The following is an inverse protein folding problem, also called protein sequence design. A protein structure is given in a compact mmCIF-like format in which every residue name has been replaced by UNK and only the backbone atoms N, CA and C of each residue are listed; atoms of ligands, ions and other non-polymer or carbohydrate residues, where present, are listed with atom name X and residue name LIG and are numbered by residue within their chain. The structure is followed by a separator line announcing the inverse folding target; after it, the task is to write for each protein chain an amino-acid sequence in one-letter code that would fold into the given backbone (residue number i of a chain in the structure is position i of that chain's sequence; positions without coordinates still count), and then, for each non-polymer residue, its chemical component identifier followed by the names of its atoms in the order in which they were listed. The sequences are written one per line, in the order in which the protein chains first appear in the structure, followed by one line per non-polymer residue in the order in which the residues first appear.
data_IF_800428241388
#
_entry.id   IF_800428241388
#
_cell.length_a   1.000
_cell.length_b   1.000
_cell.length_c   1.000
_cell.angle_alpha   90.00
_cell.angle_beta   90.00
_cell.angle_gamma   90.00
#
_symmetry.space_group_name_H-M   'P 1'
#
loop_
_entity.id
_entity.type
_entity.pdbx_description
1 polymer ?
#
# COMPACT_ATOMS: atom_id res chain seq x y z
N UNK A 1 34.64 4.80 0.24
CA UNK A 1 33.82 5.97 0.56
C UNK A 1 32.07 4.71 0.65
N UNK A 2 31.47 4.74 1.94
CA UNK A 2 30.86 4.10 2.10
C UNK A 2 29.46 4.93 1.67
N UNK A 3 28.49 4.98 0.97
CA UNK A 3 27.29 5.27 0.60
C UNK A 3 26.42 4.97 2.04
N UNK A 4 26.63 6.43 2.49
CA UNK A 4 25.77 6.58 3.44
C UNK A 4 24.30 6.29 2.42
N UNK A 5 23.47 5.46 2.65
CA UNK A 5 22.02 4.77 2.82
C UNK A 5 21.47 5.71 4.11
N UNK A 6 20.91 7.07 3.68
CA UNK A 6 19.90 7.98 4.62
C UNK A 6 18.85 6.50 4.50
N UNK A 7 18.83 6.09 5.74
CA UNK A 7 17.53 5.02 6.31
C UNK A 7 16.94 6.14 6.52
N UNK A 8 16.08 6.16 5.43
CA UNK A 8 14.43 7.14 5.66
C UNK A 8 13.82 6.50 6.62
N UNK A 9 13.96 7.64 8.26
CA UNK A 9 13.29 7.15 9.17
C UNK A 9 11.71 7.22 9.15
N UNK A 10 11.13 5.83 10.03
CA UNK A 10 9.41 5.72 10.26
C UNK A 10 9.09 7.10 10.76
N UNK A 11 8.15 7.55 10.24
CA UNK A 11 7.23 9.22 10.47
C UNK A 11 6.15 8.40 11.65
N UNK A 12 6.22 8.76 12.80
CA UNK A 12 4.69 9.02 13.25
C UNK A 12 3.69 9.52 13.43
N UNK A 13 2.72 9.81 14.17
CA UNK A 13 1.81 10.71 14.31
C UNK A 13 1.93 11.70 14.84
N UNK A 14 3.55 11.39 15.59
CA UNK A 14 3.66 13.00 16.33
C UNK A 14 4.70 13.52 15.31
N UNK A 15 5.37 12.74 14.75
CA UNK A 15 6.50 13.60 13.76
C UNK A 15 5.79 14.49 12.17
N UNK A 16 4.77 13.81 11.76
CA UNK A 16 3.59 14.06 10.83
C UNK A 16 3.12 15.87 11.15
N UNK A 17 2.99 16.10 12.68
CA UNK A 17 2.04 17.26 12.90
C UNK A 17 3.23 18.34 12.71
N UNK A 18 4.56 17.69 12.73
CA UNK A 18 5.42 18.99 13.06
C UNK A 18 6.37 19.49 11.58
N UNK A 19 6.32 18.23 10.76
CA UNK A 19 6.60 18.61 9.21
C UNK A 19 5.70 18.60 8.35
N UNK A 20 5.49 19.45 7.88
CA UNK A 20 4.89 19.57 6.48
C UNK A 20 4.94 19.11 4.80
N UNK A 21 6.13 18.72 4.84
CA UNK A 21 6.47 19.41 3.03
C UNK A 21 7.92 18.11 2.57
N UNK A 22 8.34 17.17 3.55
CA UNK A 22 8.87 16.02 3.33
C UNK A 22 8.46 14.91 2.72
N UNK A 23 8.98 13.91 2.14
CA UNK A 23 8.51 12.52 1.70
C UNK A 23 8.79 11.73 3.04
N UNK A 24 7.60 11.71 3.31
CA UNK A 24 7.13 10.99 4.57
C UNK A 24 7.01 9.17 4.31
N UNK A 25 8.04 8.45 5.17
CA UNK A 25 7.73 6.95 4.97
C UNK A 25 6.78 6.64 6.67
N UNK A 26 5.45 6.05 6.21
CA UNK A 26 5.06 5.87 7.31
C UNK A 26 4.99 4.44 6.95
N UNK A 27 4.91 3.15 8.82
CA UNK A 27 4.39 2.11 8.83
C UNK A 27 3.16 1.75 9.51
N UNK A 28 2.60 1.38 9.19
CA UNK A 28 1.00 0.75 10.08
C UNK A 28 0.33 -0.35 9.24
N UNK A 29 -0.79 -0.44 10.01
CA UNK A 29 -2.04 -1.14 9.32
C UNK A 29 -3.06 -0.73 8.57
N UNK A 30 -3.36 -1.53 7.61
CA UNK A 30 -4.07 -1.06 6.42
C UNK A 30 -5.59 -1.21 7.32
N UNK A 31 -6.76 -0.40 7.36
CA UNK A 31 -7.74 0.03 8.01
C UNK A 31 -8.84 -0.08 6.84
N UNK A 32 -9.76 -0.71 7.18
CA UNK A 32 -10.98 -0.90 6.67
C UNK A 32 -12.38 0.36 6.68
N UNK A 33 -12.11 1.21 5.81
CA UNK A 33 -13.10 2.22 6.06
C UNK A 33 -14.68 1.94 5.29
N UNK A 34 -15.56 0.79 6.32
CA UNK A 34 -16.84 0.62 5.81
C UNK A 34 -16.83 -1.15 5.90
N UNK A 35 -17.53 -1.47 5.29
CA UNK A 35 -18.38 -2.90 5.01
C UNK A 35 -17.40 -3.82 3.83
N UNK A 36 -16.60 -4.65 4.46
CA UNK A 36 -15.80 -5.50 3.76
C UNK A 36 -16.55 -6.07 2.32
N UNK A 37 -15.34 -5.87 1.36
CA UNK A 37 -15.60 -6.56 -0.02
C UNK A 37 -16.05 -7.85 -0.08
N UNK A 38 -17.87 -7.96 0.11
CA UNK A 38 -18.25 -9.31 0.25
C UNK A 38 -17.89 -10.04 -0.85
N UNK A 39 -17.15 -9.54 -2.29
CA UNK A 39 -16.52 -10.67 -3.26
C UNK A 39 -15.32 -10.77 -3.34
N UNK A 40 -15.16 -12.21 -4.24
CA UNK A 40 -13.26 -12.16 -4.61
C UNK A 40 -13.28 -11.46 -5.36
N UNK A 41 -11.96 -11.18 -5.65
CA UNK A 41 -11.19 -11.15 -4.40
C UNK A 41 -11.31 -10.38 -2.96
N UNK A 42 -11.32 -10.94 -1.90
CA UNK A 42 -11.15 -10.47 -0.53
C UNK A 42 -9.91 -9.67 -0.44
N UNK A 43 -9.58 -8.24 -1.26
CA UNK A 43 -8.58 -7.64 -1.27
C UNK A 43 -9.00 -5.70 -1.18
N UNK A 44 -8.61 -5.26 -0.59
CA UNK A 44 -8.84 -3.74 -0.71
C UNK A 44 -8.14 -3.08 -1.46
N UNK A 45 -6.83 -2.99 -1.90
CA UNK A 45 -6.04 -3.09 -2.96
C UNK A 45 -5.11 -3.75 -3.42
N UNK A 46 -5.37 -3.69 -4.83
CA UNK A 46 -4.86 -5.09 -5.49
C UNK A 46 -4.31 -4.29 -7.58
N UNK A 47 -3.64 -5.43 -7.84
CA UNK A 47 -3.45 -4.98 -9.02
C UNK A 47 -4.03 -6.58 -10.05
N UNK A 48 -4.92 -6.43 -10.73
CA UNK A 48 -5.21 -7.89 -11.53
C UNK A 48 -4.57 -8.15 -12.78
N UNK A 49 -4.08 -9.47 -12.83
CA UNK A 49 -3.94 -10.00 -13.95
C UNK A 49 -3.90 -11.13 -14.37
N UNK A 50 -4.21 -11.30 -16.00
CA UNK A 50 -4.60 -12.35 -16.64
C UNK A 50 -3.87 -13.22 -16.88
N UNK A 51 -4.31 -14.10 -17.13
CA UNK A 51 -3.52 -16.04 -17.44
C UNK A 51 -3.40 -15.56 -19.24
N UNK A 52 -2.02 -15.23 -19.95
CA UNK A 52 -1.90 -15.57 -21.25
C UNK A 52 -1.11 -16.57 -21.24
N UNK A 53 -1.68 -16.85 -22.95
CA UNK A 53 -1.01 -18.56 -23.40
C UNK A 53 0.15 -17.91 -24.61
N UNK A 54 1.02 -17.62 -24.70
CA UNK A 54 2.03 -17.53 -25.82
C UNK A 54 3.00 -18.48 -25.94
N UNK A 55 3.02 -19.32 -27.17
CA UNK A 55 3.92 -20.28 -27.58
C UNK A 55 4.58 -21.45 -26.79
N UNK A 56 2.70 -21.48 -25.68
CA UNK A 56 2.75 -22.66 -24.73
C UNK A 56 3.37 -22.28 -23.49
N UNK A 57 3.67 -21.32 -23.21
CA UNK A 57 4.46 -20.58 -21.92
C UNK A 57 2.79 -20.14 -21.61
N UNK A 58 2.32 -20.13 -19.90
CA UNK A 58 1.92 -19.08 -19.33
C UNK A 58 2.57 -18.12 -19.20
N UNK A 59 1.78 -17.35 -19.15
CA UNK A 59 2.06 -15.71 -18.91
C UNK A 59 1.15 -15.18 -17.89
N UNK A 60 1.34 -14.05 -16.93
CA UNK A 60 0.42 -13.35 -16.29
C UNK A 60 0.38 -12.52 -16.51
N UNK A 61 -0.31 -11.32 -17.14
CA UNK A 61 -0.21 -9.89 -17.83
C UNK A 61 -0.91 -9.20 -16.76
N UNK A 62 -0.61 -8.20 -16.40
CA UNK A 62 -1.22 -6.98 -15.72
C UNK A 62 -1.99 -6.58 -16.36
N UNK A 63 -3.62 -6.18 -16.20
CA UNK A 63 -4.61 -5.63 -16.67
C UNK A 63 -5.19 -4.33 -16.23
N UNK A 64 -4.94 -4.30 -15.02
CA UNK A 64 -5.88 -3.19 -13.84
C UNK A 64 -4.92 -3.35 -12.80
N UNK A 65 -5.23 -1.91 -11.85
CA UNK A 65 -4.74 -1.84 -10.63
C UNK A 65 -6.03 -1.06 -9.98
N UNK A 66 -6.37 -1.64 -8.99
CA UNK A 66 -7.73 -1.02 -7.95
C UNK A 66 -6.75 -0.30 -6.67
N UNK A 67 -6.73 1.00 -6.79
CA UNK A 67 -5.90 1.44 -5.65
C UNK A 67 -7.04 2.79 -5.10
N UNK A 68 -8.27 2.29 -4.41
CA UNK A 68 -8.48 3.58 -4.13
C UNK A 68 -7.95 4.32 -2.95
N UNK A 69 -8.79 5.40 -1.86
CA UNK A 69 -7.88 5.88 -0.68
C UNK A 69 -8.37 5.01 0.23
N UNK A 70 -7.85 4.89 1.03
CA UNK A 70 -7.39 3.54 2.30
C UNK A 70 -6.92 4.36 3.83
N UNK A 71 -7.06 3.95 5.14
CA UNK A 71 -6.09 4.53 6.05
C UNK A 71 -5.52 3.32 6.29
N UNK A 72 -4.60 4.21 7.10
CA UNK A 72 -3.64 3.44 7.75
C UNK A 72 -3.27 3.91 9.04
N UNK A 73 -3.34 2.94 10.07
CA UNK A 73 -3.08 2.71 11.30
C UNK A 73 -1.68 3.11 11.70
N UNK A 74 -1.38 4.14 12.19
CA UNK A 74 0.13 4.18 12.54
C UNK A 74 0.26 4.60 14.30
N UNK A 75 1.23 3.99 15.15
CA UNK A 75 1.38 4.56 16.26
C UNK A 75 0.99 6.70 16.20
N UNK A 76 -0.44 6.28 17.20
CA UNK A 76 -0.71 7.87 17.58
C UNK A 76 -1.83 7.86 16.77
N UNK A 77 -1.98 7.29 15.85
CA UNK A 77 -3.38 8.09 15.12
C UNK A 77 -3.69 7.30 13.28
N UNK A 78 -4.30 8.04 12.85
CA UNK A 78 -4.91 7.12 11.55
C UNK A 78 -4.22 8.28 10.61
N UNK A 79 -3.45 7.85 9.39
CA UNK A 79 -3.05 8.60 8.24
C UNK A 79 -4.47 8.23 7.06
N UNK A 80 -5.33 9.12 6.30
CA UNK A 80 -6.00 8.67 5.01
C UNK A 80 -4.95 8.78 3.94
N UNK A 81 -4.36 7.69 3.43
CA UNK A 81 -3.61 7.64 2.01
C UNK A 81 -4.01 7.47 0.80
N UNK A 82 -3.81 8.71 -0.01
CA UNK A 82 -5.00 8.87 -1.41
C UNK A 82 -3.52 8.93 -2.73
N UNK A 83 -4.57 9.48 -4.03
CA UNK A 83 -4.00 8.88 -5.12
C UNK A 83 -3.69 8.27 -5.74
N UNK A 84 -2.32 8.24 -6.62
CA UNK A 84 -2.28 6.86 -7.64
C UNK A 84 -0.67 6.36 -7.63
N UNK A 85 -0.65 5.70 -6.46
CA UNK A 85 0.37 5.02 -5.79
C UNK A 85 0.53 3.82 -6.72
N UNK A 86 2.24 3.47 -6.57
CA UNK A 86 2.32 1.81 -7.12
C UNK A 86 2.26 0.84 -6.18
N UNK A 87 1.93 -0.13 -6.40
CA UNK A 87 2.17 -1.46 -5.46
C UNK A 87 3.94 -2.21 -5.75
N UNK A 88 4.34 -1.96 -5.29
CA UNK A 88 5.37 -2.67 -5.58
C UNK A 88 5.43 -4.29 -5.03
N UNK A 89 5.74 -4.36 -4.08
CA UNK A 89 5.64 -5.71 -2.88
C UNK A 89 4.29 -6.33 -2.09
N UNK A 90 3.42 -7.01 -2.77
CA UNK A 90 2.33 -7.48 -1.89
C UNK A 90 2.41 -8.72 -0.96
N UNK A 91 1.68 -8.31 0.03
CA UNK A 91 1.68 -9.65 1.16
C UNK A 91 0.75 -10.92 0.62
N UNK A 92 0.17 -10.69 -0.30
CA UNK A 92 -1.10 -12.09 -0.90
C UNK A 92 -1.25 -11.64 -2.44
N UNK A 93 -1.16 -13.28 -2.59
CA UNK A 93 -1.54 -13.42 -3.88
C UNK A 93 -2.77 -14.48 -3.99
N UNK A 94 -3.74 -13.81 -4.99
CA UNK A 94 -5.17 -14.85 -4.55
C UNK A 94 -5.31 -15.28 -6.10
N UNK A 95 -5.84 -16.18 -6.75
CA UNK A 95 -6.11 -16.52 -7.99
C UNK A 95 -7.56 -17.28 -7.81
N UNK A 96 -8.58 -16.58 -8.93
CA UNK A 96 -9.94 -17.41 -9.48
C UNK A 96 -10.17 -17.61 -10.46
N UNK A 97 -10.25 -18.98 -11.55
CA UNK A 97 -10.11 -18.87 -13.01
C UNK A 97 -8.66 -18.17 -13.15
N UNK A 98 -9.05 -17.99 -14.43
CA UNK A 98 -8.08 -16.98 -15.52
C UNK A 98 -7.71 -16.12 -14.70
N UNK A 99 -7.80 -15.56 -13.50
CA UNK A 99 -7.36 -14.08 -13.46
C UNK A 99 -6.55 -14.36 -11.47
N UNK A 100 -5.37 -13.44 -11.24
CA UNK A 100 -4.66 -13.73 -10.23
C UNK A 100 -4.68 -12.26 -10.23
N UNK A 101 -4.76 -12.04 -8.66
CA UNK A 101 -5.00 -10.47 -7.76
C UNK A 101 -3.51 -10.62 -6.76
N UNK A 102 -2.98 -9.94 -6.91
CA UNK A 102 -1.81 -9.44 -5.92
C UNK A 102 -2.03 -7.68 -5.22
N UNK A 103 -2.16 -8.18 -3.98
CA UNK A 103 -2.55 -7.08 -2.98
C UNK A 103 -2.73 -7.34 -1.55
N UNK A 104 -3.52 -6.14 -1.32
CA UNK A 104 -3.68 -6.13 0.23
C UNK A 104 -4.95 -6.34 0.90
N UNK A 105 -5.07 -6.01 2.00
CA UNK A 105 -6.82 -6.70 2.78
C UNK A 105 -6.38 -5.57 4.05
N UNK A 106 -7.38 -5.52 4.56
CA UNK A 106 -7.51 -4.90 5.54
C UNK A 106 -6.76 -5.94 6.98
N UNK A 107 -5.90 -5.28 7.64
CA UNK A 107 -5.10 -5.90 8.64
C UNK A 107 -3.66 -6.28 7.94
N UNK A 108 -3.50 -5.86 7.41
CA UNK A 108 -2.35 -6.67 6.54
C UNK A 108 -1.10 -5.43 6.82
N UNK A 109 -0.15 -5.47 7.44
CA UNK A 109 1.29 -4.81 7.81
C UNK A 109 1.47 -3.67 6.18
N UNK A 110 1.65 -2.63 6.09
CA UNK A 110 2.45 -1.91 4.83
C UNK A 110 3.54 -0.76 5.35
N UNK A 111 4.10 -0.60 4.77
CA UNK A 111 5.02 0.68 4.30
C UNK A 111 4.06 1.64 3.22
N UNK A 112 4.27 2.72 3.60
CA UNK A 112 4.06 3.78 2.78
C UNK A 112 4.81 5.14 2.41
N UNK A 113 5.63 4.69 1.45
CA UNK A 113 6.22 6.05 1.13
C UNK A 113 5.30 7.38 0.21
N UNK A 114 4.59 8.69 0.89
CA UNK A 114 4.51 9.61 0.05
C UNK A 114 4.80 10.91 0.66
N UNK A 115 4.05 12.15 0.43
CA UNK A 115 4.00 13.51 0.59
C UNK A 115 2.64 14.02 1.46
N UNK A 116 2.79 14.29 2.81
CA UNK A 116 2.05 15.08 3.38
C UNK A 116 1.36 15.90 2.81
N UNK A 117 -0.04 16.28 2.31
CA UNK A 117 -0.93 16.89 1.59
C UNK A 117 -1.72 17.63 2.44
N UNK A 118 -2.47 17.06 3.20
CA UNK A 118 -3.14 17.56 4.56
C UNK A 118 -2.65 17.45 6.05
N UNK A 119 -2.75 18.47 7.03
CA UNK A 119 -2.50 18.04 8.38
C UNK A 119 -3.47 18.38 9.02
N UNK A 120 -4.71 18.16 8.88
CA UNK A 120 -6.47 17.44 9.13
C UNK A 120 -6.55 16.38 9.76
N UNK A 121 -6.84 16.20 10.81
CA UNK A 121 -6.59 14.67 11.15
C UNK A 121 -8.26 13.94 10.61
N UNK A 122 -8.30 13.15 10.27
CA UNK A 122 -6.93 12.19 9.46
C UNK A 122 -6.12 12.38 8.89
N UNK A 123 -4.65 12.75 8.88
CA UNK A 123 -3.60 12.93 8.73
C UNK A 123 -4.02 12.72 6.63
N UNK A 124 -3.93 13.35 5.51
CA UNK A 124 -3.63 12.69 4.26
C UNK A 124 -2.24 12.83 3.77
N UNK A 125 -1.79 11.58 3.42
CA UNK A 125 -0.75 11.27 2.51
C UNK A 125 -1.05 10.78 1.08
N UNK A 126 -1.05 12.10 -0.08
CA UNK A 126 -0.82 11.57 -1.02
C UNK A 126 0.53 10.27 -1.60
N UNK A 127 -0.07 9.31 -1.45
CA UNK A 127 1.04 8.05 -2.18
C UNK A 127 1.89 7.88 -3.20
N UNK A 128 3.05 7.45 -3.10
CA UNK A 128 3.85 6.87 -4.41
C UNK A 128 3.88 5.81 -4.20
N UNK A 129 4.01 5.21 -2.99
CA UNK A 129 4.73 3.66 -3.17
C UNK A 129 3.93 2.80 -1.78
N UNK A 130 3.12 1.80 -1.93
CA UNK A 130 2.79 1.14 -1.17
C UNK A 130 3.43 -0.48 -1.17
N UNK A 131 3.86 -0.72 -0.07
CA UNK A 131 4.50 -2.01 0.20
C UNK A 131 4.00 -2.85 1.43
N UNK A 132 4.36 -4.44 1.16
CA UNK A 132 4.24 -4.79 2.50
C UNK A 132 5.64 -4.45 3.43
N UNK A 133 5.43 -4.96 4.64
CA UNK A 133 6.48 -4.84 5.81
C UNK A 133 7.16 -6.15 5.84
N UNK A 134 8.30 -6.09 5.72
CA UNK A 134 9.11 -7.54 5.98
C UNK A 134 9.74 -7.14 6.92
N UNK A 135 9.09 -6.96 8.39
CA UNK A 135 10.02 -7.15 9.49
C UNK A 135 10.90 -8.12 9.90
N UNK A 136 12.14 -8.16 9.09
CA UNK A 136 13.03 -9.07 9.29
C UNK A 136 13.58 -9.01 10.98
N UNK A 137 13.01 -9.81 11.83
CA UNK A 137 13.66 -9.19 13.13
C UNK A 137 14.65 -10.46 13.04
#
# INVERSE_FOLDING_TARGET
MTDAVESLSVDTFATLRQEPATDKLIAGVIVESGKPPTVTPNLLIYREFHRTVNDGQTQWEARASHTPEFEVKIPGGLVTVTGNYRLEKTARATQAGDRRYEGFRADDEVLVVGKLVSQDEPFTLEAQVVTADTLER
#
